data_IF_295517124438
#
_entry.id   IF_295517124438
#
_cell.length_a   1.000
_cell.length_b   1.000
_cell.length_c   1.000
_cell.angle_alpha   90.00
_cell.angle_beta   90.00
_cell.angle_gamma   90.00
#
_symmetry.space_group_name_H-M   'P 1'
#
loop_
_entity.id
_entity.type
_entity.pdbx_description
1 polymer ?
#
# COMPACT_ATOMS: atom_id res chain seq x y z
N UNK A 1 13.56 26.02 1.08
CA UNK A 1 12.85 24.95 0.18
C UNK A 1 11.99 24.11 1.02
N UNK A 2 10.71 24.23 0.45
CA UNK A 2 9.57 23.27 0.90
C UNK A 2 10.04 22.16 1.41
N UNK A 3 9.52 21.20 2.63
CA UNK A 3 9.76 19.94 2.85
C UNK A 3 9.34 18.94 1.45
N UNK A 4 9.75 18.11 1.09
CA UNK A 4 8.95 16.97 0.33
C UNK A 4 8.94 15.76 1.25
N UNK A 5 7.94 14.87 1.28
CA UNK A 5 6.97 13.71 1.77
C UNK A 5 7.16 12.64 0.43
N UNK A 6 7.75 11.52 0.73
CA UNK A 6 7.57 10.66 -0.63
C UNK A 6 6.64 9.79 0.20
N UNK A 7 5.49 9.72 -0.42
CA UNK A 7 4.31 8.48 0.12
C UNK A 7 4.95 7.44 -0.95
N UNK A 8 5.03 6.07 0.10
CA UNK A 8 4.85 4.56 -0.68
C UNK A 8 3.75 3.77 -0.55
N UNK A 9 2.75 4.41 -2.04
CA UNK A 9 1.31 3.50 -2.06
C UNK A 9 1.50 2.23 -2.46
N UNK A 10 1.32 1.13 -2.03
CA UNK A 10 0.97 -0.13 -2.76
C UNK A 10 0.18 -1.04 -1.52
N UNK A 11 0.03 -2.27 -2.34
CA UNK A 11 -0.31 -2.98 -1.70
C UNK A 11 0.51 -4.41 -0.37
N UNK A 12 0.41 -4.33 0.81
CA UNK A 12 1.10 -5.24 1.35
C UNK A 12 1.75 -6.51 0.38
N UNK A 13 3.31 -6.86 0.61
CA UNK A 13 4.10 -7.78 -0.23
C UNK A 13 4.22 -7.16 -1.90
N UNK A 14 3.93 -6.60 -2.20
CA UNK A 14 4.16 -5.81 -3.51
C UNK A 14 5.38 -5.33 -3.84
N UNK A 15 6.09 -5.30 -2.35
CA UNK A 15 7.37 -4.95 -2.67
C UNK A 15 7.54 -3.38 -1.85
N UNK A 16 6.68 -2.84 -0.96
CA UNK A 16 6.81 -1.91 -0.67
C UNK A 16 8.27 -1.48 0.73
N UNK A 17 8.22 -2.63 1.26
CA UNK A 17 9.13 -2.60 2.64
C UNK A 17 10.40 -2.81 1.41
N UNK A 18 10.81 -3.17 0.46
CA UNK A 18 12.26 -3.23 -0.45
C UNK A 18 12.37 -2.26 -0.52
N UNK A 19 11.35 -1.45 -1.49
CA UNK A 19 11.26 0.59 -2.03
C UNK A 19 12.10 0.82 -0.99
N UNK A 20 11.20 0.93 0.45
CA UNK A 20 11.48 2.03 1.33
C UNK A 20 12.45 1.49 1.77
N UNK A 21 13.34 0.66 2.02
CA UNK A 21 14.77 -0.12 2.47
C UNK A 21 16.02 0.88 1.54
N UNK A 22 15.29 0.73 0.41
CA UNK A 22 16.33 1.22 -0.66
C UNK A 22 16.40 2.84 -0.66
N UNK A 23 15.28 3.12 -0.39
CA UNK A 23 15.18 4.85 0.02
C UNK A 23 15.69 5.51 1.27
N UNK A 24 15.86 4.11 2.01
CA UNK A 24 16.58 4.61 3.28
C UNK A 24 17.81 4.82 3.51
N UNK A 25 18.69 3.79 2.18
CA UNK A 25 19.79 3.53 1.92
C UNK A 25 20.49 4.95 0.72
N UNK A 26 19.25 5.67 0.49
CA UNK A 26 19.34 6.77 -0.69
C UNK A 26 19.24 8.28 0.66
N UNK A 27 19.35 7.98 1.15
CA UNK A 27 19.45 8.94 2.74
C UNK A 27 17.89 10.44 2.52
N UNK A 28 16.92 9.37 2.35
CA UNK A 28 15.62 9.76 2.66
C UNK A 28 15.52 9.07 3.42
N UNK A 29 14.77 10.39 4.40
CA UNK A 29 14.87 10.06 5.84
C UNK A 29 13.51 9.37 6.33
N UNK A 30 13.78 8.25 7.23
CA UNK A 30 12.55 7.80 7.54
C UNK A 30 12.49 7.60 9.32
N UNK A 31 11.37 7.61 9.96
CA UNK A 31 11.04 7.97 11.33
C UNK A 31 10.36 6.54 12.04
N UNK A 32 10.85 5.90 13.02
CA UNK A 32 10.24 5.25 14.10
C UNK A 32 9.68 4.03 13.51
N UNK A 33 11.00 3.28 13.01
CA UNK A 33 10.67 2.39 11.53
C UNK A 33 10.32 0.77 12.79
N UNK A 34 9.39 0.45 11.86
CA UNK A 34 9.25 -1.40 12.37
C UNK A 34 10.04 -2.03 12.05
N UNK A 35 10.94 -2.95 12.84
CA UNK A 35 11.90 -3.75 12.36
C UNK A 35 11.28 -5.04 11.46
N UNK A 36 12.10 -5.72 12.20
CA UNK A 36 11.19 -7.05 10.57
C UNK A 36 10.97 -7.90 12.06
N UNK A 37 10.77 -9.11 11.70
CA UNK A 37 10.03 -10.24 11.95
C UNK A 37 10.34 -11.80 11.22
N UNK A 38 9.63 -13.07 11.62
CA UNK A 38 9.67 -13.91 10.29
C UNK A 38 8.69 -14.08 9.38
N UNK A 39 8.04 -12.83 9.11
CA UNK A 39 7.31 -12.37 7.92
C UNK A 39 8.05 -11.40 6.87
N UNK A 40 8.78 -10.98 7.51
CA UNK A 40 9.55 -9.84 6.83
C UNK A 40 11.63 -9.40 7.65
N UNK A 41 11.94 -10.82 7.28
CA UNK A 41 13.28 -10.35 8.36
C UNK A 41 14.04 -9.43 8.12
N UNK A 42 14.07 -8.50 6.96
CA UNK A 42 14.70 -7.32 6.08
C UNK A 42 14.09 -6.17 7.25
N UNK A 43 12.69 -5.98 7.57
CA UNK A 43 12.32 -5.26 8.30
C UNK A 43 11.06 -4.43 7.28
N UNK A 44 10.05 -4.16 8.32
CA UNK A 44 8.38 -3.69 7.55
C UNK A 44 8.92 -1.91 6.74
N UNK A 45 9.79 -1.21 7.65
CA UNK A 45 9.66 0.04 7.03
C UNK A 45 8.55 0.81 8.01
N UNK A 46 8.01 0.39 7.71
CA UNK A 46 6.52 1.44 8.10
C UNK A 46 6.23 1.93 9.76
N UNK A 47 6.42 3.32 9.93
CA UNK A 47 5.86 4.44 10.57
C UNK A 47 5.12 3.59 11.96
N UNK A 48 5.46 2.84 13.22
CA UNK A 48 4.80 2.63 13.70
C UNK A 48 3.29 3.32 14.35
N UNK A 49 3.95 4.71 14.41
CA UNK A 49 2.40 5.62 15.03
C UNK A 49 1.77 6.01 14.14
N UNK A 50 2.20 6.18 12.80
CA UNK A 50 1.46 6.13 11.43
C UNK A 50 0.60 5.24 11.20
N UNK A 51 1.63 3.28 11.50
CA UNK A 51 0.25 2.59 11.53
C UNK A 51 -0.83 2.41 12.54
N UNK A 52 -0.64 2.73 13.57
CA UNK A 52 -1.24 2.42 15.00
C UNK A 52 -2.52 3.75 14.87
N UNK A 53 -2.38 4.79 14.22
CA UNK A 53 -3.14 5.84 13.33
C UNK A 53 -4.09 5.70 12.69
N UNK A 54 -3.60 5.05 11.27
CA UNK A 54 -4.25 4.41 10.30
C UNK A 54 -4.75 2.92 10.54
N UNK A 55 -4.27 2.56 11.28
CA UNK A 55 -5.42 1.04 11.92
C UNK A 55 -6.82 1.68 13.21
N UNK A 56 -6.38 2.93 13.73
CA UNK A 56 -7.36 3.18 14.48
C UNK A 56 -8.98 4.42 13.59
N UNK A 57 -8.11 4.79 12.39
CA UNK A 57 -9.23 5.43 11.45
C UNK A 57 -9.74 4.36 10.83
N UNK A 58 -8.90 3.37 10.34
CA UNK A 58 -9.92 2.07 9.23
C UNK A 58 -11.20 1.32 10.59
N UNK A 59 -10.65 1.71 11.65
CA UNK A 59 -11.69 0.45 12.81
C UNK A 59 -12.57 1.77 12.96
N UNK A 60 -12.53 2.71 13.05
CA UNK A 60 -13.74 4.07 13.15
C UNK A 60 -14.47 3.86 12.45
N UNK A 61 -14.45 3.44 11.02
CA UNK A 61 -15.11 3.36 9.68
C UNK A 61 -15.66 2.16 9.84
N UNK A 62 -15.44 1.29 10.37
CA UNK A 62 -15.88 -0.05 10.31
C UNK A 62 -15.24 -1.05 9.69
N UNK A 63 -13.60 -1.01 9.07
CA UNK A 63 -12.86 -1.00 8.16
C UNK A 63 -11.27 -1.00 8.41
N UNK A 64 -10.44 -2.07 7.68
CA UNK A 64 -9.17 -2.53 8.05
C UNK A 64 -8.34 -2.81 6.88
N UNK A 65 -7.28 -3.14 6.54
CA UNK A 65 -6.56 -3.28 5.87
C UNK A 65 -6.51 -3.87 4.86
N UNK A 66 -7.37 -4.93 4.81
CA UNK A 66 -8.20 -6.62 4.25
C UNK A 66 -9.41 -6.22 4.22
N UNK A 67 -9.96 -4.83 4.11
CA UNK A 67 -11.10 -4.70 3.29
C UNK A 67 -11.50 -4.70 2.09
N UNK A 68 -11.58 -5.82 1.23
CA UNK A 68 -11.75 -6.38 -0.04
C UNK A 68 -13.29 -5.13 -0.19
N UNK A 69 -13.85 -4.85 0.57
CA UNK A 69 -15.04 -3.90 -0.12
C UNK A 69 -15.20 -2.70 0.70
N UNK A 70 -14.39 -2.34 0.74
CA UNK A 70 -14.04 -0.85 1.52
C UNK A 70 -14.90 0.50 0.86
N UNK A 71 -15.38 1.13 0.96
CA UNK A 71 -16.39 2.78 -0.26
C UNK A 71 -15.52 3.37 0.55
N UNK A 72 -15.46 3.82 -0.60
CA UNK A 72 -14.90 5.80 -0.35
C UNK A 72 -15.66 6.53 0.34
N UNK A 73 -17.10 6.06 0.05
CA UNK A 73 -18.26 7.35 1.30
C UNK A 73 -17.48 7.07 2.50
N UNK A 74 -16.89 6.18 3.30
CA UNK A 74 -16.92 6.09 4.57
C UNK A 74 -15.52 7.41 4.56
N UNK A 75 -14.71 7.48 3.70
CA UNK A 75 -13.91 8.21 4.31
C UNK A 75 -14.28 10.13 4.70
N UNK A 76 -15.80 9.87 4.35
CA UNK A 76 -16.16 11.52 4.43
C UNK A 76 -16.01 11.61 6.35
N UNK A 77 -16.83 10.34 6.68
CA UNK A 77 -16.48 10.59 8.37
C UNK A 77 -15.43 11.11 8.97
N UNK A 78 -14.27 11.00 8.14
CA UNK A 78 -12.58 11.13 8.87
C UNK A 78 -12.05 12.40 8.30
N UNK A 79 -12.71 13.38 7.83
CA UNK A 79 -12.41 14.49 7.40
C UNK A 79 -11.72 15.43 8.29
N UNK A 80 -11.95 15.10 9.41
CA UNK A 80 -11.58 16.15 10.52
C UNK A 80 -10.72 15.41 11.31
N UNK A 81 -9.99 14.28 10.84
CA UNK A 81 -9.19 13.75 11.80
C UNK A 81 -7.49 13.90 12.11
N UNK A 82 -7.21 14.81 11.27
CA UNK A 82 -5.77 15.16 10.47
C UNK A 82 -5.20 15.89 11.01
N UNK A 83 -5.46 16.64 12.50
CA UNK A 83 -5.05 16.92 13.72
C UNK A 83 -3.44 15.62 14.14
N UNK A 84 -4.03 14.63 14.47
CA UNK A 84 -3.10 13.55 15.19
C UNK A 84 -2.04 12.94 14.06
N UNK A 85 -2.03 13.16 12.58
CA UNK A 85 -1.21 12.81 11.56
C UNK A 85 -0.45 14.34 11.38
N UNK A 86 -0.97 15.26 11.39
CA UNK A 86 -0.27 16.54 11.67
C UNK A 86 0.77 16.27 12.67
N UNK A 87 0.35 15.94 14.19
CA UNK A 87 1.28 16.31 15.11
C UNK A 87 2.39 15.08 15.21
N UNK A 88 2.13 14.49 14.34
CA UNK A 88 3.33 12.82 13.88
C UNK A 88 4.06 13.40 12.86
N UNK A 89 3.79 14.12 12.15
CA UNK A 89 4.67 14.36 11.06
C UNK A 89 5.14 15.25 11.53
N UNK A 90 5.31 16.69 12.27
CA UNK A 90 5.45 18.10 12.49
C UNK A 90 6.54 17.14 13.98
N UNK A 91 6.48 16.39 14.31
CA UNK A 91 7.18 15.73 15.90
C UNK A 91 8.27 14.92 15.19
N UNK A 92 8.23 14.47 14.09
CA UNK A 92 8.98 13.05 13.93
C UNK A 92 10.04 13.49 12.61
N UNK A 93 9.08 14.76 11.70
CA UNK A 93 10.21 14.59 10.29
C UNK A 93 10.43 16.12 10.22
N UNK A 94 10.49 17.14 11.17
CA UNK A 94 10.83 18.54 11.06
C UNK A 94 11.67 19.40 10.80
N UNK A 95 12.83 18.60 10.83
CA UNK A 95 14.48 18.60 10.37
C UNK A 95 14.97 17.98 9.33
N UNK A 96 14.08 16.83 8.72
CA UNK A 96 14.41 16.53 7.42
C UNK A 96 13.58 17.37 5.88
N UNK A 97 14.47 17.46 5.63
CA UNK A 97 14.23 18.06 4.23
C UNK A 97 13.57 17.50 3.15
N UNK A 98 13.67 15.75 3.16
CA UNK A 98 13.44 14.83 2.21
C UNK A 98 12.75 13.69 2.82
N UNK A 99 11.60 12.99 3.18
CA UNK A 99 11.42 11.84 4.14
C UNK A 99 9.93 11.37 3.24
N UNK A 100 10.07 9.90 3.41
CA UNK A 100 9.31 9.29 3.16
C UNK A 100 8.37 8.21 4.26
N UNK A 101 6.95 8.02 3.99
CA UNK A 101 5.94 7.97 4.57
C UNK A 101 5.74 6.63 3.86
N UNK A 102 5.78 5.14 4.86
CA UNK A 102 4.81 4.11 4.13
C UNK A 102 4.40 3.39 4.96
N UNK A 103 2.96 3.32 4.31
CA UNK A 103 2.05 2.36 5.31
C UNK A 103 0.90 1.86 3.94
N UNK A 104 0.24 0.74 3.96
CA UNK A 104 -0.27 -0.01 2.81
C UNK A 104 -1.26 0.83 2.91
N UNK A 105 -2.22 0.84 4.38
CA UNK A 105 -3.13 1.76 4.41
C UNK A 105 -3.40 2.79 4.13
N UNK A 106 -2.04 3.88 3.34
CA UNK A 106 -2.33 5.47 3.40
C UNK A 106 -3.24 5.14 1.47
N UNK A 107 -3.30 3.84 1.08
CA UNK A 107 -4.01 3.67 -0.54
C UNK A 107 -5.29 3.63 -0.12
N UNK A 108 -6.30 3.22 1.08
CA UNK A 108 -7.25 3.50 1.31
C UNK A 108 -7.62 5.07 2.12
N UNK A 109 -6.61 5.22 2.85
CA UNK A 109 -6.62 7.18 4.05
C UNK A 109 -6.06 7.79 2.39
N UNK A 110 -5.44 7.61 1.73
CA UNK A 110 -4.63 8.88 1.12
C UNK A 110 -5.04 10.37 0.68
N UNK A 111 -6.50 10.52 0.55
CA UNK A 111 -7.24 12.09 0.97
C UNK A 111 -7.01 12.49 2.37
N UNK A 112 -6.79 11.72 3.27
CA UNK A 112 -6.17 12.21 4.91
C UNK A 112 -4.95 12.33 4.60
N UNK A 113 -4.50 11.68 4.24
CA UNK A 113 -2.66 11.78 4.25
C UNK A 113 -2.68 13.62 3.37
N UNK A 114 -3.23 13.06 2.16
CA UNK A 114 -2.74 14.61 1.13
C UNK A 114 -3.25 15.75 1.83
N UNK A 115 -4.35 16.16 2.61
CA UNK A 115 -5.11 16.95 3.73
C UNK A 115 -3.48 17.28 4.54
N UNK A 116 -3.23 16.49 4.88
CA UNK A 116 -2.66 16.63 6.56
C UNK A 116 -1.11 16.76 5.87
N UNK A 117 -0.58 16.65 4.59
CA UNK A 117 0.83 16.72 4.04
C UNK A 117 0.71 18.62 3.35
N UNK A 118 -0.65 18.68 2.88
CA UNK A 118 -0.97 19.82 2.22
C UNK A 118 -0.92 21.28 3.43
N UNK A 119 -2.06 21.19 4.05
CA UNK A 119 -2.15 22.17 5.40
C UNK A 119 -0.87 22.75 6.11
N UNK A 120 0.42 21.22 6.00
CA UNK A 120 2.04 21.53 6.31
C UNK A 120 2.32 22.49 5.65
N UNK A 121 2.44 22.40 4.43
CA UNK A 121 2.96 23.05 3.26
C UNK A 121 4.46 22.33 2.81
N UNK A 122 3.56 20.48 2.91
CA UNK A 122 4.85 19.78 2.58
C UNK A 122 4.69 19.18 1.14
N UNK A 123 5.41 19.36 0.07
CA UNK A 123 5.32 19.34 -1.15
C UNK A 123 5.05 17.47 -1.01
N UNK A 124 4.23 16.41 -2.09
CA UNK A 124 4.05 15.29 -1.88
C UNK A 124 4.03 14.77 -3.06
N UNK A 125 5.24 13.82 -3.27
CA UNK A 125 5.59 12.68 -4.29
C UNK A 125 5.50 11.13 -4.33
N UNK A 126 5.14 10.37 -4.84
CA UNK A 126 4.44 9.32 -4.57
C UNK A 126 4.92 8.23 -5.61
N UNK A 127 5.60 6.95 -5.01
CA UNK A 127 5.73 5.76 -5.72
C UNK A 127 5.17 4.43 -4.82
N UNK A 128 4.35 4.12 -6.37
CA UNK A 128 3.98 3.12 -6.35
C UNK A 128 4.27 1.53 -7.12
N UNK A 129 5.07 1.19 -5.62
CA UNK A 129 5.11 -0.55 -6.39
C UNK A 129 4.65 -1.51 -6.64
N UNK A 130 4.89 -2.30 -7.24
CA UNK A 130 3.92 -3.30 -7.92
C UNK A 130 4.61 -4.48 -7.96
N UNK A 131 3.83 -5.82 -7.61
CA UNK A 131 4.68 -6.78 -7.84
C UNK A 131 3.27 -8.13 -8.78
N UNK A 132 3.75 -8.95 -9.31
CA UNK A 132 2.81 -10.15 -9.81
C UNK A 132 1.59 -10.47 -8.70
N UNK A 133 -0.21 -9.88 -8.97
CA UNK A 133 -0.44 -10.20 -7.91
C UNK A 133 -0.53 -11.50 -7.77
N UNK A 134 -0.40 -12.37 -8.46
CA UNK A 134 -0.70 -14.09 -7.85
C UNK A 134 0.64 -14.46 -6.65
N UNK A 135 1.81 -14.12 -6.59
CA UNK A 135 3.27 -13.70 -5.68
C UNK A 135 2.37 -13.39 -4.60
N UNK A 136 1.28 -11.83 -4.75
CA UNK A 136 1.25 -10.79 -3.42
C UNK A 136 -0.17 -12.20 -2.91
N UNK A 137 -0.68 -12.53 -3.56
CA UNK A 137 -2.47 -13.69 -2.94
C UNK A 137 -0.96 -14.37 -2.52
N UNK A 138 -0.18 -15.45 -3.34
CA UNK A 138 0.41 -16.73 -2.02
C UNK A 138 1.45 -16.32 -0.84
N UNK A 139 1.46 -14.82 -1.13
CA UNK A 139 2.45 -14.69 0.37
C UNK A 139 1.48 -14.17 1.06
N UNK A 140 0.60 -13.70 1.18
CA UNK A 140 -0.83 -13.14 1.76
C UNK A 140 -1.41 -14.64 2.65
N UNK A 141 -1.70 -15.26 1.50
CA UNK A 141 -2.56 -16.52 2.33
C UNK A 141 -1.51 -17.24 2.88
N UNK A 142 0.37 -17.75 2.81
CA UNK A 142 1.28 -18.09 3.68
C UNK A 142 0.59 -17.31 5.36
N UNK A 143 1.02 -16.05 5.08
CA UNK A 143 1.19 -15.09 6.29
C UNK A 143 -0.17 -15.50 7.08
N UNK A 144 -0.90 -14.56 6.59
CA UNK A 144 -2.18 -14.55 6.88
C UNK A 144 -4.00 -15.58 6.74
N UNK A 145 -3.41 -16.62 5.96
CA UNK A 145 -4.84 -17.45 5.52
C UNK A 145 -5.44 -16.98 4.78
N UNK A 146 -5.38 -15.88 3.96
CA UNK A 146 -5.86 -14.98 3.29
C UNK A 146 -6.03 -16.02 1.71
N UNK A 147 -7.30 -16.03 1.40
CA UNK A 147 -7.74 -17.14 0.01
C UNK A 147 -6.73 -16.04 -1.22
N UNK A 148 -6.64 -16.75 -2.01
CA UNK A 148 -5.75 -16.51 -3.23
C UNK A 148 -6.70 -15.33 -3.73
N UNK A 149 -8.06 -15.71 -4.22
CA UNK A 149 -8.69 -14.74 -4.64
C UNK A 149 -9.33 -13.13 -4.19
N UNK A 150 -9.51 -13.67 -2.44
CA UNK A 150 -9.11 -12.03 -1.88
C UNK A 150 -7.96 -11.39 -1.85
N UNK A 151 -6.72 -12.31 -1.71
CA UNK A 151 -5.61 -12.11 -1.92
C UNK A 151 -5.34 -11.36 -3.36
N UNK A 152 -5.73 -11.90 -4.59
CA UNK A 152 -5.69 -10.60 -5.80
C UNK A 152 -6.67 -10.22 -5.46
N UNK A 153 -7.90 -9.55 -5.56
CA UNK A 153 -8.64 -8.77 -4.94
C UNK A 153 -8.40 -7.52 -4.16
N UNK A 154 -7.42 -7.77 -3.19
CA UNK A 154 -7.21 -6.81 -2.14
C UNK A 154 -5.63 -6.14 -3.42
N UNK A 155 -5.28 -6.66 -3.78
CA UNK A 155 -4.32 -5.83 -4.60
C UNK A 155 -4.92 -4.92 -5.33
N UNK A 156 -5.69 -5.56 -6.44
CA UNK A 156 -6.28 -4.41 -7.46
C UNK A 156 -7.31 -3.15 -6.76
N UNK A 157 -7.46 -3.60 -5.51
CA UNK A 157 -8.41 -2.51 -4.67
C UNK A 157 -7.35 -1.61 -4.50
N UNK A 158 -6.02 -1.69 -3.87
CA UNK A 158 -5.08 -1.01 -3.19
C UNK A 158 -4.28 -0.44 -4.57
N UNK A 159 -3.79 -1.17 -5.77
CA UNK A 159 -3.00 -0.78 -6.68
C UNK A 159 -3.93 0.42 -7.14
N UNK A 160 -5.72 0.41 -7.62
CA UNK A 160 -6.55 1.25 -8.53
C UNK A 160 -6.69 2.08 -7.76
N UNK A 161 -6.28 2.56 -6.25
CA UNK A 161 -7.12 3.55 -5.42
C UNK A 161 -5.55 4.15 -4.91
N UNK A 162 -4.11 3.70 -4.74
CA UNK A 162 -3.34 4.19 -5.43
C UNK A 162 -2.95 4.91 -6.82
N UNK A 163 -3.62 4.33 -7.75
CA UNK A 163 -3.54 5.20 -8.92
C UNK A 163 -4.52 6.06 -8.66
N UNK A 164 -5.45 6.10 -8.16
CA UNK A 164 -6.66 7.19 -8.68
C UNK A 164 -5.89 8.49 -7.87
N UNK A 165 -5.89 7.82 -6.60
CA UNK A 165 -5.39 9.33 -5.42
C UNK A 165 -4.34 10.06 -5.93
N UNK A 166 -3.18 8.98 -6.42
CA UNK A 166 -2.02 10.37 -6.55
C UNK A 166 -1.87 10.94 -7.95
N UNK A 167 -2.90 10.97 -8.42
CA UNK A 167 -3.15 11.87 -9.85
C UNK A 167 -3.04 13.45 -9.28
N UNK A 168 -2.42 13.74 -10.43
CA UNK A 168 -2.13 15.56 -10.24
C UNK A 168 -0.83 15.46 -9.54
N UNK A 169 0.04 14.28 -8.81
CA UNK A 169 1.23 14.57 -8.17
C UNK A 169 2.37 13.69 -8.81
N UNK A 170 3.41 14.38 -8.73
CA UNK A 170 4.87 13.50 -9.01
C UNK A 170 4.66 12.23 -8.86
N UNK A 171 4.63 11.24 -9.88
CA UNK A 171 4.47 9.82 -9.20
C UNK A 171 5.04 9.09 -10.53
N UNK A 172 5.41 7.87 -10.08
CA UNK A 172 5.97 6.59 -10.59
C UNK A 172 5.79 5.35 -9.94
N UNK A 173 5.34 4.12 -11.25
CA UNK A 173 5.09 3.06 -10.64
C UNK A 173 6.14 2.02 -11.05
N UNK A 174 6.81 1.25 -10.23
CA UNK A 174 7.94 0.59 -9.55
C UNK A 174 7.80 -1.02 -9.31
N UNK A 175 8.15 -2.05 -10.40
CA UNK A 175 8.09 -3.08 -10.66
C UNK A 175 9.04 -3.61 -9.38
N UNK A 176 8.56 -4.27 -8.82
CA UNK A 176 9.06 -5.35 -7.95
C UNK A 176 10.40 -5.67 -8.34
N UNK A 177 9.90 -6.87 -9.75
CA UNK A 177 11.01 -7.44 -10.24
C UNK A 177 12.50 -6.61 -10.48
N UNK A 178 11.84 -5.35 -11.31
CA UNK A 178 13.39 -4.54 -11.73
C UNK A 178 13.61 -3.94 -10.85
N UNK A 179 12.90 -3.18 -9.78
CA UNK A 179 14.02 -3.09 -8.30
C UNK A 179 14.65 -3.95 -7.98
N UNK A 180 14.80 -5.37 -8.03
CA UNK A 180 15.64 -6.04 -7.62
C UNK A 180 16.66 -6.48 -8.63
N UNK A 181 16.24 -6.79 -9.98
CA UNK A 181 17.25 -7.07 -11.01
C UNK A 181 17.93 -5.76 -11.52
N UNK A 182 17.28 -4.57 -11.75
CA UNK A 182 17.80 -3.98 -12.64
C UNK A 182 17.80 -2.25 -11.58
N UNK A 183 18.10 -2.49 -10.29
CA UNK A 183 18.07 -1.14 -9.39
C UNK A 183 18.76 -0.06 -9.66
N UNK A 184 19.74 0.40 -10.70
CA UNK A 184 20.31 1.15 -10.85
C UNK A 184 19.34 1.84 -11.78
N UNK A 185 18.97 1.43 -12.63
CA UNK A 185 17.73 2.05 -13.85
C UNK A 185 16.69 2.38 -13.04
N UNK A 186 16.37 1.70 -12.20
CA UNK A 186 14.96 2.06 -10.92
C UNK A 186 15.49 3.55 -10.72
N UNK A 187 16.57 3.35 -9.88
CA UNK A 187 17.09 4.60 -9.01
C UNK A 187 16.81 5.92 -9.93
N UNK A 188 17.52 5.62 -11.10
CA UNK A 188 17.55 7.01 -12.10
C UNK A 188 15.90 7.13 -12.63
N UNK A 189 15.26 6.38 -12.92
CA UNK A 189 14.17 6.79 -12.83
C UNK A 189 13.04 7.55 -11.95
N UNK A 190 13.29 6.81 -10.67
CA UNK A 190 12.58 7.86 -9.33
C UNK A 190 13.80 8.91 -9.32
N UNK A 191 14.37 9.25 -9.44
CA UNK A 191 15.06 10.37 -9.50
C UNK A 191 14.69 11.40 -10.73
N UNK A 192 15.18 11.26 -11.93
CA UNK A 192 14.03 12.00 -12.85
C UNK A 192 12.87 12.45 -12.96
N UNK A 193 11.86 11.02 -12.50
CA UNK A 193 10.54 11.52 -12.67
C UNK A 193 9.81 12.02 -11.07
N UNK A 194 10.45 11.98 -10.07
CA UNK A 194 10.42 12.92 -8.77
C UNK A 194 11.17 13.92 -8.84
N UNK A 195 12.06 14.20 -9.77
CA UNK A 195 12.99 15.57 -9.45
C UNK A 195 13.44 15.35 -8.06
N UNK A 196 14.27 13.73 -7.78
CA UNK A 196 14.88 13.94 -6.72
C UNK A 196 16.39 13.74 -6.80
N UNK A 197 17.45 14.56 -5.84
CA UNK A 197 18.93 14.38 -6.20
C UNK A 197 19.33 12.83 -5.62
N UNK A 198 19.41 11.90 -5.89
CA UNK A 198 19.19 10.77 -5.13
C UNK A 198 20.48 9.38 -5.93
N UNK A 199 20.57 9.92 -7.79
CA UNK A 199 21.92 9.06 -7.87
C UNK A 199 23.29 8.96 -7.40
N UNK A 200 23.55 9.93 -6.79
CA UNK A 200 25.12 10.05 -6.35
C UNK A 200 25.00 9.75 -5.27
N UNK A 201 23.90 9.39 -3.82
CA UNK A 201 23.83 8.75 -2.76
C UNK A 201 23.89 7.16 -3.14
N UNK A 202 22.59 6.60 -4.76
CA UNK A 202 23.26 5.10 -4.83
C UNK A 202 24.06 5.02 -5.19
N UNK A 203 25.41 5.59 -6.16
CA UNK A 203 26.38 5.04 -6.85
C UNK A 203 27.33 4.90 -5.32
N UNK A 204 27.33 6.03 -4.30
CA UNK A 204 27.64 5.49 -3.23
C UNK A 204 27.75 4.29 -1.85
N UNK A 205 26.26 4.32 -2.20
CA UNK A 205 25.55 3.07 -1.54
C UNK A 205 25.53 1.48 -2.26
N UNK A 206 25.60 1.74 -3.63
CA UNK A 206 25.01 0.65 -4.83
C UNK A 206 25.21 -0.99 -3.58
N UNK A 207 26.61 -0.81 -3.38
CA UNK A 207 26.71 -2.71 -2.56
C UNK A 207 26.10 -2.76 -1.35
N UNK A 208 25.75 -1.94 -0.88
CA UNK A 208 24.87 -1.87 0.79
C UNK A 208 23.01 -2.42 -0.08
N UNK A 209 22.81 -1.54 -1.05
CA UNK A 209 21.51 -1.74 -1.34
C UNK A 209 21.30 -3.35 -2.56
N UNK A 210 22.58 -3.22 -2.64
CA UNK A 210 22.36 -4.90 -3.10
C UNK A 210 22.77 -5.82 -2.52
N UNK A 211 23.22 -5.88 -1.48
CA UNK A 211 23.16 -7.09 -0.48
C UNK A 211 22.30 -6.75 0.54
N UNK A 212 21.25 -5.55 0.02
CA UNK A 212 20.33 -5.46 1.28
C UNK A 212 18.95 -5.84 0.12
N UNK A 213 19.10 -5.63 -1.10
CA UNK A 213 18.10 -6.79 -1.85
C UNK A 213 18.08 -7.60 -2.15
N UNK A 214 19.19 -8.34 -2.06
CA UNK A 214 19.34 -9.95 -2.31
C UNK A 214 18.53 -10.80 -2.14
N UNK A 215 18.48 -12.02 -3.61
CA UNK A 215 17.44 -12.56 -4.10
C UNK A 215 16.38 -13.67 -3.44
N UNK A 216 16.99 -13.76 -2.08
CA UNK A 216 16.02 -14.63 -1.19
C UNK A 216 14.53 -13.87 -0.95
N UNK A 217 14.45 -12.70 -0.90
CA UNK A 217 13.03 -11.81 -0.83
C UNK A 217 11.81 -12.43 -2.27
N UNK A 218 12.46 -13.42 -3.13
CA UNK A 218 11.45 -13.83 -4.24
C UNK A 218 11.16 -15.25 -3.46
N UNK A 219 10.20 -15.67 -2.15
CA UNK A 219 10.06 -17.32 -2.27
C UNK A 219 9.10 -17.76 -3.14
N UNK A 220 8.69 -17.00 -3.67
CA UNK A 220 7.53 -17.59 -5.06
C UNK A 220 7.92 -17.33 -6.12
N UNK A 221 8.24 -18.03 -7.09
CA UNK A 221 8.58 -17.45 -8.31
C UNK A 221 7.51 -18.33 -9.04
N UNK A 222 6.87 -17.75 -9.25
CA UNK A 222 5.11 -17.95 -10.17
C UNK A 222 5.10 -17.27 -11.40
N UNK A 223 6.09 -17.84 -12.40
CA UNK A 223 5.67 -17.56 -14.11
C UNK A 223 4.30 -17.12 -14.28
N UNK A 224 3.43 -15.98 -14.37
CA UNK A 224 2.45 -15.67 -15.34
C UNK A 224 1.75 -16.58 -16.26
N UNK A 225 2.94 -17.51 -16.63
CA UNK A 225 2.18 -18.47 -17.64
C UNK A 225 1.80 -19.61 -17.35
N UNK A 226 1.61 -19.73 -16.11
CA UNK A 226 0.64 -21.16 -15.40
C UNK A 226 -0.43 -20.93 -14.31
N UNK A 227 -0.86 -19.89 -14.48
CA UNK A 227 -2.44 -19.65 -14.82
C UNK A 227 -3.54 -18.60 -15.87
N UNK A 228 -2.63 -18.78 -17.00
CA UNK A 228 -3.37 -18.02 -17.56
C UNK A 228 -5.12 -18.41 -18.22
N UNK A 229 -5.26 -19.73 -17.88
CA UNK A 229 -6.68 -19.92 -17.72
C UNK A 229 -7.74 -19.53 -16.11
N UNK A 230 -7.14 -18.98 -15.40
CA UNK A 230 -7.83 -18.87 -14.03
C UNK A 230 -7.78 -17.50 -13.65
N UNK A 231 -6.69 -16.42 -14.08
CA UNK A 231 -6.79 -15.38 -13.71
C UNK A 231 -7.70 -14.53 -13.98
N UNK A 232 -8.09 -13.81 -12.71
CA UNK A 232 -9.84 -12.87 -12.85
C UNK A 232 -9.52 -11.70 -14.29
N UNK A 233 -10.48 -11.49 -14.95
CA UNK A 233 -10.07 -10.46 -15.77
C UNK A 233 -9.37 -9.42 -15.27
N UNK A 234 -10.03 -8.90 -14.62
CA UNK A 234 -9.61 -7.57 -13.75
C UNK A 234 -7.89 -7.52 -13.90
N UNK A 235 -7.60 -8.34 -13.47
CA UNK A 235 -6.39 -8.42 -13.33
C UNK A 235 -5.17 -8.50 -13.93
N UNK A 236 -5.54 -9.15 -15.32
CA UNK A 236 -5.31 -9.60 -16.70
C UNK A 236 -5.34 -8.63 -17.14
N UNK A 237 -6.19 -7.83 -17.16
CA UNK A 237 -6.36 -5.90 -18.04
C UNK A 237 -5.22 -5.17 -17.47
N UNK A 238 -5.49 -4.58 -15.85
CA UNK A 238 -4.36 -4.26 -15.43
C UNK A 238 -2.42 -4.59 -15.79
N UNK A 239 -2.42 -5.82 -15.84
CA UNK A 239 -1.27 -6.04 -16.28
C UNK A 239 -0.74 -6.23 -17.76
N UNK A 240 -2.13 -6.50 -18.18
CA UNK A 240 -1.71 -5.37 -19.97
C UNK A 240 -1.60 -4.67 -20.12
N UNK A 241 -1.24 -3.64 -19.58
CA UNK A 241 -1.11 -2.13 -19.26
C UNK A 241 0.43 -1.30 -18.90
N UNK A 242 1.06 -3.07 -18.17
CA UNK A 242 1.91 -2.50 -16.85
C UNK A 242 3.24 -1.87 -17.94
N UNK A 243 3.14 -2.36 -19.27
CA UNK A 243 4.39 -1.44 -19.97
C UNK A 243 4.24 -0.32 -20.47
N UNK A 244 3.19 0.17 -20.25
CA UNK A 244 2.59 1.93 -20.40
C UNK A 244 2.51 2.64 -18.57
N UNK A 245 2.46 1.97 -18.24
CA UNK A 245 2.33 2.68 -16.61
C UNK A 245 3.28 4.20 -15.86
N UNK A 246 4.33 4.49 -16.99
CA UNK A 246 5.38 4.80 -16.89
C UNK A 246 5.21 6.51 -18.24
N UNK A 247 4.58 5.59 -19.02
CA UNK A 247 4.95 6.10 -20.89
C UNK A 247 3.95 6.73 -21.10
N UNK A 248 2.90 6.42 -20.74
CA UNK A 248 1.53 7.19 -21.59
C UNK A 248 0.80 7.38 -20.34
N UNK A 249 -0.78 8.52 -20.57
CA UNK A 249 -1.56 8.61 -20.01
C UNK A 249 -2.89 7.41 -20.15
N UNK A 250 -3.17 7.09 -18.86
CA UNK A 250 -4.05 5.76 -18.65
C UNK A 250 -4.79 6.10 -18.20
N UNK A 251 -5.30 6.90 -17.95
CA UNK A 251 -6.20 7.62 -16.63
C UNK A 251 -8.14 7.28 -17.04
N UNK A 252 -8.18 7.02 -18.06
CA UNK A 252 -9.43 6.32 -18.64
C UNK A 252 -9.50 5.06 -18.47
N UNK A 253 -8.66 4.10 -18.93
CA UNK A 253 -8.82 2.56 -18.56
C UNK A 253 -8.65 2.22 -17.30
N UNK A 254 -7.94 2.82 -16.29
CA UNK A 254 -8.38 2.50 -14.48
C UNK A 254 -9.24 3.42 -14.47
N UNK A 255 -9.81 4.27 -14.53
CA UNK A 255 -11.50 4.59 -14.45
C UNK A 255 -11.74 3.64 -14.73
N UNK A 256 -12.45 3.22 -16.12
CA UNK A 256 -12.95 2.33 -16.22
C UNK A 256 -12.82 1.03 -15.69
N UNK A 257 -11.54 -0.22 -15.20
CA UNK A 257 -11.27 -0.58 -14.35
C UNK A 257 -11.66 -0.68 -13.22
N UNK A 258 -11.52 0.49 -12.51
CA UNK A 258 -12.01 1.02 -11.26
C UNK A 258 -13.47 1.17 -11.01
N UNK A 259 -14.27 1.16 -11.70
CA UNK A 259 -15.48 1.41 -12.20
C UNK A 259 -15.95 -0.18 -12.02
N UNK A 260 -15.71 -0.65 -12.83
CA UNK A 260 -15.46 -2.23 -12.88
C UNK A 260 -15.78 -2.58 -12.13
N UNK A 261 -14.59 -3.12 -11.44
CA UNK A 261 -14.36 -3.62 -9.85
C UNK A 261 -15.36 -3.29 -8.71
N UNK A 262 -15.59 -1.95 -8.42
CA UNK A 262 -16.72 -1.46 -7.61
C UNK A 262 -17.80 -1.65 -7.75
N UNK A 263 -18.28 -1.51 -9.05
CA UNK A 263 -19.67 -2.06 -9.68
C UNK A 263 -19.98 -3.54 -8.87
N UNK A 264 -18.42 -4.52 -9.40
CA UNK A 264 -19.00 -5.82 -9.01
C UNK A 264 -18.82 -6.29 -7.93
N UNK A 265 -18.33 -5.68 -6.62
CA UNK A 265 -18.07 -5.33 -5.46
C UNK A 265 -19.93 -5.12 -4.86
N UNK A 266 -20.80 -4.49 -5.38
CA UNK A 266 -22.21 -4.18 -5.29
C UNK A 266 -22.65 -5.59 -5.49
N UNK A 267 -22.65 -6.92 -5.89
CA UNK A 267 -23.03 -8.05 -6.00
C UNK A 267 -23.29 -8.62 -5.09
N UNK A 268 -21.97 -8.35 -3.84
CA UNK A 268 -22.06 -8.90 -3.05
C UNK A 268 -22.98 -7.95 -1.85
N UNK A 269 -23.00 -6.82 -2.25
CA UNK A 269 -23.91 -5.99 -1.02
C UNK A 269 -25.27 -6.30 -1.22
N UNK A 270 -26.11 -7.61 -1.49
CA UNK A 270 -27.07 -7.74 -1.53
C UNK A 270 -27.94 -8.25 -0.14
N UNK A 271 -29.27 -7.50 0.00
CA UNK A 271 -29.81 -8.23 0.98
C UNK A 271 -29.77 -9.49 2.35
N UNK A 272 -30.02 -10.21 0.67
CA UNK A 272 -29.77 -11.90 0.88
C UNK A 272 -28.46 -12.53 1.89
N UNK A 273 -27.20 -11.43 1.44
CA UNK A 273 -26.36 -11.69 1.84
C UNK A 273 -25.58 -11.04 3.35
N UNK A 274 -26.37 -9.80 3.44
CA UNK A 274 -25.99 -8.77 4.40
C UNK A 274 -26.68 -9.03 5.41
N UNK A 275 -27.92 -10.01 5.07
CA UNK A 275 -28.58 -10.27 6.89
C UNK A 275 -28.02 -11.79 7.44
N UNK A 276 -27.59 -12.16 6.82
CA UNK A 276 -26.86 -13.27 7.40
C UNK A 276 -25.21 -12.97 8.10
N UNK A 277 -24.73 -11.54 7.48
CA UNK A 277 -23.54 -11.40 8.11
C UNK A 277 -24.21 -10.39 9.75
N UNK A 278 -24.82 -9.74 9.81
CA UNK A 278 -26.20 -9.42 11.01
C UNK A 278 -26.09 -10.15 11.41
N UNK A 279 -27.14 -11.57 10.94
CA UNK A 279 -27.28 -12.70 12.36
C UNK A 279 -26.10 -13.12 12.80
N UNK A 280 -24.81 -13.37 12.15
CA UNK A 280 -23.30 -13.61 12.41
C UNK A 280 -22.43 -12.88 13.16
N UNK A 281 -22.88 -11.45 13.27
CA UNK A 281 -22.53 -10.24 13.98
C UNK A 281 -22.95 -10.30 15.13
N UNK A 282 -24.57 -10.31 15.46
CA UNK A 282 -25.52 -10.85 16.67
C UNK A 282 -25.13 -11.86 17.26
N UNK A 283 -24.64 -13.35 16.60
CA UNK A 283 -24.02 -14.14 17.22
C UNK A 283 -22.79 -14.08 17.78
N UNK A 284 -22.34 -13.80 17.37
CA UNK A 284 -20.85 -12.90 17.92
C UNK A 284 -20.32 -12.36 18.67
N UNK A 285 -21.34 -11.36 19.16
CA UNK A 285 -21.35 -10.49 20.32
C UNK A 285 -22.14 -11.27 21.24
N UNK A 286 -23.87 -11.92 21.28
CA UNK A 286 -23.75 -13.00 22.46
C UNK A 286 -22.54 -13.83 22.77
N UNK A 287 -21.73 -14.87 22.26
CA UNK A 287 -21.01 -15.26 22.30
C UNK A 287 -19.94 -14.12 23.44
N UNK A 288 -19.61 -13.81 22.59
CA UNK A 288 -18.23 -12.43 23.41
C UNK A 288 -18.68 -12.14 24.85
N UNK A 289 -20.25 -11.51 25.05
CA UNK A 289 -21.14 -10.72 26.24
C UNK A 289 -21.14 -12.26 27.16
N UNK A 290 -21.35 -13.77 27.02
CA UNK A 290 -20.95 -14.91 27.79
C UNK A 290 -20.05 -15.31 27.93
N UNK A 291 -18.74 -15.67 27.12
CA UNK A 291 -17.15 -15.45 27.67
C UNK A 291 -16.97 -14.28 28.81
N UNK A 292 -17.58 -13.14 28.74
CA UNK A 292 -17.23 -12.17 29.38
C UNK A 292 -18.07 -12.17 30.78
N UNK A 293 -19.31 -12.83 30.98
CA UNK A 293 -19.97 -13.69 31.82
C UNK A 293 -19.39 -14.57 32.59
N UNK A 294 -18.91 -15.74 31.75
CA UNK A 294 -18.11 -17.40 32.60
C UNK A 294 -16.56 -16.39 33.09
N UNK A 295 -16.12 -15.20 32.24
CA UNK A 295 -14.68 -14.73 33.28
C UNK A 295 -14.47 -14.46 34.36
N UNK A 296 -15.80 -13.65 34.79
CA UNK A 296 -16.65 -12.91 36.25
C UNK A 296 -16.86 -13.84 37.13
N UNK A 297 -17.19 -15.02 37.08
CA UNK A 297 -17.68 -15.91 37.49
C UNK A 297 -16.65 -16.98 38.56
#
# INVERSE_FOLDING_TARGET
MKQTCVLVLGMHRSGTSALTGVLSFLDIYLASIIGGDKNNEKGYFENWKIQQLSDKLLTSIDSSWDDAFFNLEKLEALENSSAELKNIIVSEFKYSRLFAIKDPRACLLYPFYEKSLNELDIDIKVIIPYRNPLEVACSLHARDQISLEKGMLLWAYHFLLAEKFSRGRERIFVSFDELVKNTSNVVSDISKKLTLDIEKKYAANSKKIADFLEPNLKHHNISMDNFSSKLPKIISDILCLENKFNTSDLSEDFDRLRSELFNYQRLFYNKNITVHLDDLEHTKKLLQDKDAELSLA
#
